data_IF_216449618654
#
_entry.id   IF_216449618654
#
_cell.length_a   1.000
_cell.length_b   1.000
_cell.length_c   1.000
_cell.angle_alpha   90.00
_cell.angle_beta   90.00
_cell.angle_gamma   90.00
#
_symmetry.space_group_name_H-M   'P 1'
#
loop_
_entity.id
_entity.type
_entity.pdbx_description
1 polymer ?
#
# COMPACT_ATOMS: atom_id res chain seq x y z
N UNK A 1 -73.07 15.65 30.99
CA UNK A 1 -72.95 15.45 29.57
C UNK A 1 -71.51 15.45 29.71
N UNK A 2 -70.64 14.13 29.16
CA UNK A 2 -69.40 13.31 29.17
C UNK A 2 -68.63 13.54 27.47
N UNK A 3 -67.80 14.17 27.60
CA UNK A 3 -67.17 14.46 26.37
C UNK A 3 -66.50 12.80 25.58
N UNK A 4 -66.73 12.81 24.73
CA UNK A 4 -66.91 11.67 23.47
C UNK A 4 -65.13 11.24 23.72
N UNK A 5 -65.27 9.84 23.30
CA UNK A 5 -64.02 8.78 23.30
C UNK A 5 -63.13 9.26 22.00
N UNK A 6 -61.43 8.85 21.85
CA UNK A 6 -60.91 8.79 20.47
C UNK A 6 -60.79 7.52 20.84
N UNK A 7 -60.78 6.94 19.32
CA UNK A 7 -60.42 5.37 19.02
C UNK A 7 -59.10 5.58 18.58
N UNK A 8 -58.40 4.78 18.74
CA UNK A 8 -56.88 4.60 18.08
C UNK A 8 -56.78 4.36 16.27
N UNK A 9 -56.01 5.14 15.47
CA UNK A 9 -55.88 4.44 14.39
C UNK A 9 -55.69 3.31 13.96
N UNK A 10 -55.87 2.72 12.83
CA UNK A 10 -55.32 1.38 12.69
C UNK A 10 -53.92 1.55 11.86
N UNK A 11 -52.93 0.74 11.84
CA UNK A 11 -52.13 0.77 10.70
C UNK A 11 -52.16 -0.03 10.11
N UNK A 12 -51.95 0.22 8.61
CA UNK A 12 -51.95 -1.39 7.51
C UNK A 12 -51.11 -2.46 7.79
N UNK A 13 -51.50 -3.73 7.54
CA UNK A 13 -50.73 -4.61 7.93
C UNK A 13 -50.17 -4.28 6.43
N UNK A 14 -48.66 -4.81 6.65
CA UNK A 14 -47.56 -4.88 5.59
C UNK A 14 -46.92 -6.50 5.84
N UNK A 15 -47.85 -6.92 4.58
CA UNK A 15 -47.49 -8.39 4.10
C UNK A 15 -45.92 -8.77 3.85
N UNK A 16 -45.11 -9.39 4.83
CA UNK A 16 -43.56 -9.73 4.11
C UNK A 16 -43.50 -10.30 3.52
N UNK A 17 -43.22 -10.70 1.86
CA UNK A 17 -42.71 -11.34 1.15
C UNK A 17 -41.53 -12.26 1.44
N UNK A 18 -40.82 -12.95 2.14
CA UNK A 18 -39.52 -13.76 1.99
C UNK A 18 -38.84 -13.83 0.43
N UNK A 19 -38.19 -12.77 0.36
CA UNK A 19 -37.32 -13.08 -1.08
C UNK A 19 -36.26 -14.00 -0.95
N UNK A 20 -36.12 -15.27 -1.98
CA UNK A 20 -35.66 -15.64 -2.17
C UNK A 20 -34.52 -15.42 -2.47
N UNK A 21 -33.22 -15.72 -2.18
CA UNK A 21 -31.56 -15.01 -2.50
C UNK A 21 -31.54 -16.41 -3.39
N UNK A 22 -31.47 -15.76 -4.58
CA UNK A 22 -30.64 -17.22 -4.99
C UNK A 22 -28.84 -17.12 -4.73
N UNK A 23 -28.63 -18.27 -4.46
CA UNK A 23 -26.87 -18.25 -4.29
C UNK A 23 -26.17 -18.89 -5.84
N UNK A 24 -25.72 -17.83 -6.31
CA UNK A 24 -24.46 -18.20 -7.59
C UNK A 24 -22.97 -17.59 -6.78
N UNK A 25 -22.70 -18.70 -6.31
CA UNK A 25 -21.18 -18.06 -5.74
C UNK A 25 -20.06 -18.53 -7.14
N UNK A 26 -19.24 -17.55 -6.98
CA UNK A 26 -18.05 -17.90 -8.15
C UNK A 26 -16.95 -17.86 -6.88
N UNK A 27 -16.51 -19.31 -6.73
CA UNK A 27 -15.10 -19.75 -7.01
C UNK A 27 -14.42 -19.19 -5.92
N UNK A 28 -14.38 -20.13 -4.59
CA UNK A 28 -13.23 -20.27 -3.38
C UNK A 28 -11.87 -20.74 -4.33
N UNK A 29 -10.88 -19.77 -4.30
CA UNK A 29 -9.92 -19.52 -4.19
C UNK A 29 -8.90 -18.04 -3.91
N UNK A 30 -8.70 -17.73 -2.69
CA UNK A 30 -8.25 -17.00 -2.52
C UNK A 30 -8.20 -15.81 -1.30
N UNK A 31 -9.18 -16.15 -0.16
CA UNK A 31 -9.66 -15.19 0.75
C UNK A 31 -10.03 -16.46 2.03
N UNK A 32 -8.91 -17.00 2.57
CA UNK A 32 -8.79 -17.52 3.31
C UNK A 32 -8.55 -17.90 4.79
N UNK A 33 -9.08 -16.27 5.47
CA UNK A 33 -9.18 -15.79 6.83
C UNK A 33 -10.79 -15.73 7.39
N UNK A 34 -11.22 -16.20 6.85
CA UNK A 34 -12.36 -16.57 7.01
C UNK A 34 -13.34 -17.72 7.35
N UNK A 35 -12.20 -19.19 7.79
CA UNK A 35 -12.48 -19.91 8.16
C UNK A 35 -11.56 -20.33 9.38
N UNK A 36 -10.81 -19.27 10.27
CA UNK A 36 -10.01 -19.71 11.51
C UNK A 36 -10.84 -18.98 12.54
N UNK A 37 -11.99 -17.98 12.38
CA UNK A 37 -12.75 -17.57 13.26
C UNK A 37 -14.02 -18.63 13.45
N UNK A 38 -14.25 -19.25 12.60
CA UNK A 38 -15.40 -19.80 12.86
C UNK A 38 -15.65 -20.89 13.66
N UNK A 39 -14.55 -21.78 13.86
CA UNK A 39 -14.60 -22.94 14.39
C UNK A 39 -14.28 -23.02 16.02
N UNK A 40 -13.50 -21.18 16.52
CA UNK A 40 -13.31 -21.19 18.25
C UNK A 40 -14.22 -20.60 18.70
N UNK A 41 -15.79 -20.33 17.90
CA UNK A 41 -16.54 -19.42 18.69
C UNK A 41 -17.50 -20.20 19.71
N UNK A 42 -18.02 -21.15 19.23
CA UNK A 42 -19.06 -22.43 19.90
C UNK A 42 -18.80 -22.68 21.23
N UNK A 43 -16.56 -22.79 21.39
CA UNK A 43 -16.59 -24.10 22.28
C UNK A 43 -15.69 -22.65 23.72
N UNK A 44 -15.50 -21.54 22.91
CA UNK A 44 -14.55 -20.63 24.18
C UNK A 44 -15.73 -19.67 24.80
N UNK A 45 -16.91 -19.75 24.01
CA UNK A 45 -18.52 -19.30 24.50
C UNK A 45 -18.86 -18.91 25.83
N UNK A 46 -18.46 -20.61 26.53
CA UNK A 46 -18.99 -21.38 27.42
C UNK A 46 -17.88 -20.90 29.00
N UNK A 47 -16.54 -21.03 28.11
CA UNK A 47 -15.59 -21.17 29.54
C UNK A 47 -15.21 -19.68 29.62
N UNK A 48 -14.89 -18.47 28.60
CA UNK A 48 -15.07 -17.31 28.38
C UNK A 48 -15.94 -16.54 29.64
N UNK A 49 -17.27 -16.79 29.02
CA UNK A 49 -18.18 -16.29 30.32
C UNK A 49 -18.26 -15.96 32.15
N UNK A 50 -17.58 -17.02 32.59
CA UNK A 50 -16.70 -17.66 33.64
C UNK A 50 -15.39 -16.41 33.85
N UNK A 51 -14.40 -16.23 32.93
CA UNK A 51 -13.67 -15.92 33.27
C UNK A 51 -13.90 -14.37 33.03
N UNK A 52 -14.57 -13.64 32.31
CA UNK A 52 -14.82 -12.08 32.28
C UNK A 52 -15.01 -11.25 33.67
N UNK A 53 -15.21 -11.83 34.66
CA UNK A 53 -15.34 -10.95 35.65
C UNK A 53 -14.30 -10.30 36.45
N UNK A 54 -12.91 -11.07 35.79
CA UNK A 54 -12.02 -10.75 36.54
C UNK A 54 -11.14 -9.75 36.22
N UNK A 55 -10.84 -9.20 34.78
CA UNK A 55 -10.44 -8.69 33.83
C UNK A 55 -10.84 -7.20 34.29
N UNK A 56 -10.89 -6.38 35.38
CA UNK A 56 -10.82 -4.90 35.49
C UNK A 56 -10.37 -3.93 34.68
N UNK A 57 -10.73 -3.30 33.88
CA UNK A 57 -10.53 -2.34 32.63
C UNK A 57 -9.54 -1.16 33.91
N UNK A 58 -8.45 -0.99 33.97
CA UNK A 58 -7.72 -0.17 34.26
C UNK A 58 -7.75 1.11 33.64
N UNK A 59 -7.36 2.51 34.27
CA UNK A 59 -7.14 3.79 33.21
C UNK A 59 -5.42 3.87 32.48
N UNK A 60 -5.11 2.93 32.24
CA UNK A 60 -3.97 2.84 31.36
C UNK A 60 -4.81 2.07 30.15
N UNK A 61 -5.57 1.38 29.83
CA UNK A 61 -6.73 0.47 29.16
C UNK A 61 -7.33 1.52 28.79
N UNK A 62 -7.53 2.76 29.57
CA UNK A 62 -9.07 3.58 28.81
C UNK A 62 -8.01 5.09 28.27
N UNK A 63 -6.65 5.09 28.46
CA UNK A 63 -6.18 5.83 27.98
C UNK A 63 -5.77 5.21 26.15
N UNK A 64 -5.24 4.17 26.44
CA UNK A 64 -4.83 3.67 25.59
C UNK A 64 -6.21 3.00 24.35
N UNK A 65 -7.37 3.09 24.40
CA UNK A 65 -8.41 3.08 23.98
C UNK A 65 -8.63 4.08 23.35
N UNK A 66 -8.92 5.22 24.33
CA UNK A 66 -9.20 6.60 23.83
C UNK A 66 -8.36 7.45 22.78
N UNK A 67 -7.17 7.05 23.02
CA UNK A 67 -6.10 7.66 21.85
C UNK A 67 -6.56 6.62 20.58
N UNK A 68 -6.52 5.69 20.59
CA UNK A 68 -6.96 4.96 19.33
C UNK A 68 -7.98 5.51 18.60
N UNK A 69 -9.08 5.31 19.91
CA UNK A 69 -10.55 5.33 19.41
C UNK A 69 -10.86 7.36 18.41
N UNK A 70 -10.09 7.94 18.56
CA UNK A 70 -10.16 9.69 18.44
C UNK A 70 -9.26 9.04 17.47
N UNK A 71 -8.17 8.70 16.89
CA UNK A 71 -7.15 8.50 15.70
C UNK A 71 -7.74 8.74 14.38
N UNK A 72 -7.42 9.84 13.74
CA UNK A 72 -8.11 9.66 12.21
C UNK A 72 -7.18 8.53 11.75
N UNK A 73 -5.81 7.98 11.78
CA UNK A 73 -4.76 7.24 11.01
C UNK A 73 -4.17 6.36 11.96
N UNK A 74 -4.00 5.28 11.97
CA UNK A 74 -2.72 4.35 12.69
C UNK A 74 -2.31 5.09 12.89
N UNK A 75 -2.11 4.77 14.67
CA UNK A 75 -0.83 5.04 15.63
C UNK A 75 0.28 4.49 16.12
N UNK A 76 1.69 4.74 15.46
CA UNK A 76 2.85 4.00 16.34
C UNK A 76 2.42 3.88 17.35
N UNK A 77 3.38 2.89 18.20
CA UNK A 77 3.50 2.38 19.57
C UNK A 77 4.10 3.40 20.13
N UNK A 78 5.41 3.94 20.09
CA UNK A 78 5.95 4.97 20.20
C UNK A 78 5.22 6.22 20.73
N UNK A 79 4.43 6.76 19.91
CA UNK A 79 3.28 7.64 19.78
C UNK A 79 2.17 7.31 20.92
N UNK A 80 1.59 6.12 20.77
CA UNK A 80 0.95 5.50 21.52
C UNK A 80 1.20 5.52 22.92
N UNK A 81 2.54 5.26 23.42
CA UNK A 81 3.32 5.35 24.69
C UNK A 81 3.49 6.40 25.67
N UNK A 82 3.14 7.68 24.17
CA UNK A 82 3.65 8.79 24.91
C UNK A 82 2.24 9.68 25.22
N UNK A 83 0.93 9.14 24.69
CA UNK A 83 0.12 9.67 24.45
C UNK A 83 -0.97 9.26 26.06
N UNK A 84 -0.45 7.53 25.80
CA UNK A 84 -1.16 6.86 26.95
C UNK A 84 -0.57 6.95 28.32
N UNK A 85 0.49 7.62 28.69
CA UNK A 85 1.68 8.06 29.44
C UNK A 85 1.75 6.57 29.96
N UNK A 86 2.81 5.57 29.38
CA UNK A 86 2.98 4.64 29.21
C UNK A 86 4.68 4.05 29.98
N UNK A 87 5.12 3.50 29.95
CA UNK A 87 6.30 2.78 30.95
C UNK A 87 7.22 2.59 29.30
N UNK A 88 6.85 1.91 28.68
CA UNK A 88 7.40 1.20 27.17
C UNK A 88 6.56 1.14 26.23
N UNK A 89 7.14 0.66 25.07
CA UNK A 89 6.44 0.25 23.89
C UNK A 89 5.88 -1.43 24.17
N UNK A 90 6.80 -2.16 24.93
CA UNK A 90 6.20 -3.33 25.70
C UNK A 90 4.67 -3.82 26.39
N UNK A 91 4.87 -2.39 27.09
CA UNK A 91 3.42 -2.13 27.62
C UNK A 91 2.42 -2.09 26.63
N UNK A 92 2.92 -0.85 26.05
CA UNK A 92 1.66 -0.37 25.20
C UNK A 92 1.24 -1.82 24.43
N UNK A 93 1.75 -2.44 24.02
CA UNK A 93 1.73 -3.87 22.75
C UNK A 93 0.50 -4.77 23.84
N UNK A 94 1.31 -5.08 25.25
CA UNK A 94 0.08 -5.73 25.82
C UNK A 94 -0.86 -5.50 26.18
N UNK A 95 -0.76 -4.01 26.77
CA UNK A 95 -2.70 -3.32 26.92
C UNK A 95 -3.33 -3.47 25.63
N UNK A 96 -2.67 -3.80 24.76
CA UNK A 96 -3.79 -3.79 23.22
C UNK A 96 -4.42 -5.34 23.20
N UNK A 97 -3.27 -6.21 23.53
CA UNK A 97 -3.15 -7.98 23.37
C UNK A 97 -4.64 -7.79 24.63
N UNK A 98 -4.35 -7.51 25.68
CA UNK A 98 -5.44 -7.24 26.90
C UNK A 98 -7.01 -6.72 26.31
N UNK A 99 -6.77 -5.14 25.78
CA UNK A 99 -7.61 -4.93 25.16
C UNK A 99 -8.97 -5.44 24.05
N UNK A 100 -8.14 -6.45 23.34
CA UNK A 100 -8.87 -7.06 22.46
C UNK A 100 -9.30 -8.16 22.82
N UNK A 101 -8.46 -8.75 24.23
CA UNK A 101 -9.18 -10.09 24.78
C UNK A 101 -10.27 -9.88 25.66
N UNK A 102 -10.14 -8.47 26.01
CA UNK A 102 -12.06 -8.00 26.43
C UNK A 102 -12.72 -7.55 25.91
N UNK A 103 -12.29 -7.08 24.36
CA UNK A 103 -13.03 -6.57 23.52
C UNK A 103 -13.73 -8.23 23.07
N UNK A 104 -13.06 -9.05 22.41
CA UNK A 104 -13.68 -10.28 22.25
C UNK A 104 -14.44 -11.01 23.60
N UNK A 105 -14.44 -10.86 24.73
CA UNK A 105 -15.47 -11.49 25.97
C UNK A 105 -16.37 -11.00 26.37
N UNK A 106 -16.49 -9.36 26.04
CA UNK A 106 -17.49 -8.27 25.74
C UNK A 106 -18.76 -8.41 24.42
N UNK A 107 -18.05 -9.14 23.49
CA UNK A 107 -18.72 -8.85 21.81
C UNK A 107 -18.81 -7.66 21.99
N UNK A 108 -18.09 -6.99 21.33
CA UNK A 108 -18.20 -5.89 20.70
C UNK A 108 -18.05 -5.64 19.62
N UNK A 109 -18.18 -4.93 18.93
CA UNK A 109 -18.43 -4.50 17.67
C UNK A 109 -17.08 -3.85 17.06
N UNK A 110 -16.01 -3.72 17.46
CA UNK A 110 -14.67 -3.40 17.39
C UNK A 110 -13.34 -4.10 17.90
N UNK A 111 -11.97 -4.07 17.01
CA UNK A 111 -10.85 -4.58 17.37
C UNK A 111 -9.92 -3.70 17.24
N UNK A 112 -8.67 -3.70 17.54
CA UNK A 112 -7.62 -2.85 17.29
C UNK A 112 -6.58 -3.79 16.73
N UNK A 113 -5.90 -3.63 15.59
CA UNK A 113 -5.42 -4.22 14.72
C UNK A 113 -4.11 -3.29 14.41
N UNK A 114 -3.23 -4.27 13.89
CA UNK A 114 -2.26 -3.24 13.41
C UNK A 114 -1.86 -3.17 11.97
N UNK A 115 -1.74 -2.04 11.18
CA UNK A 115 -2.22 -1.50 10.03
C UNK A 115 -0.46 -0.63 9.58
N UNK A 116 0.17 -1.06 8.81
CA UNK A 116 1.04 -0.24 8.01
C UNK A 116 2.23 -0.05 9.08
N UNK A 117 2.49 1.04 9.86
CA UNK A 117 3.30 1.39 10.38
C UNK A 117 2.68 1.29 12.02
N UNK A 118 1.82 1.12 12.30
CA UNK A 118 0.61 1.23 13.57
C UNK A 118 -0.39 0.55 13.94
N UNK A 119 -1.20 0.97 14.90
CA UNK A 119 -2.20 0.72 15.72
C UNK A 119 -3.52 1.19 15.18
N UNK A 120 -4.87 0.59 14.61
CA UNK A 120 -5.71 1.46 14.56
C UNK A 120 -6.84 0.50 15.04
N UNK A 121 -8.19 1.17 15.25
CA UNK A 121 -9.00 0.58 15.75
C UNK A 121 -9.93 0.27 14.70
N UNK A 122 -11.14 -0.88 14.32
CA UNK A 122 -11.71 -1.30 13.25
C UNK A 122 -13.10 -1.90 13.42
N UNK A 123 -14.07 -1.70 13.17
CA UNK A 123 -15.09 -2.40 13.51
C UNK A 123 -14.93 -3.78 12.59
N UNK A 124 -15.51 -4.88 12.87
CA UNK A 124 -15.70 -6.52 12.99
C UNK A 124 -16.36 -6.29 11.29
N UNK A 125 -15.79 -7.27 10.67
CA UNK A 125 -16.15 -7.46 9.39
C UNK A 125 -18.01 -8.06 8.83
N UNK A 126 -18.09 -8.38 10.04
CA UNK A 126 -19.87 -9.11 10.24
C UNK A 126 -20.51 -8.11 10.03
N UNK A 127 -20.10 -6.47 10.77
CA UNK A 127 -20.81 -5.61 10.40
C UNK A 127 -20.67 -4.95 8.82
N UNK A 128 -19.70 -5.15 8.16
CA UNK A 128 -19.53 -4.36 6.48
C UNK A 128 -20.69 -3.70 6.02
N UNK A 129 -21.26 -4.98 6.10
CA UNK A 129 -22.81 -4.99 5.36
C UNK A 129 -24.04 -4.01 5.43
N UNK A 130 -23.90 -4.20 7.00
CA UNK A 130 -24.62 -3.01 7.55
C UNK A 130 -24.29 -1.31 7.72
N UNK A 131 -22.67 -1.49 7.63
CA UNK A 131 -22.13 -0.31 8.23
C UNK A 131 -22.17 0.25 6.42
N UNK A 132 -22.12 -0.62 5.23
CA UNK A 132 -21.81 0.47 4.19
C UNK A 132 -23.16 1.37 3.59
N UNK A 133 -24.35 0.69 4.39
CA UNK A 133 -25.81 1.33 4.38
C UNK A 133 -25.39 2.56 5.08
N UNK A 134 -24.48 3.29 5.84
CA UNK A 134 -24.41 4.51 6.72
C UNK A 134 -23.51 5.13 5.55
N UNK A 135 -22.61 4.46 4.66
CA UNK A 135 -21.61 5.37 3.66
C UNK A 135 -22.08 5.80 2.01
N UNK A 136 -23.44 5.14 1.93
CA UNK A 136 -23.47 5.18 0.92
C UNK A 136 -23.24 7.17 -0.08
N UNK A 137 -22.63 7.85 0.94
CA UNK A 137 -21.87 8.70 0.36
C UNK A 137 -20.49 8.92 -0.40
N UNK A 138 -19.57 7.71 0.39
CA UNK A 138 -18.58 7.87 0.14
C UNK A 138 -18.00 7.20 -1.82
N UNK A 139 -18.75 7.26 -2.80
CA UNK A 139 -18.76 6.79 -3.72
C UNK A 139 -17.27 7.51 -4.52
N UNK A 140 -16.42 8.73 -3.56
CA UNK A 140 -15.78 9.32 -3.76
C UNK A 140 -14.38 8.55 -3.82
N UNK A 141 -13.77 7.71 -3.67
CA UNK A 141 -13.38 6.31 -3.07
C UNK A 141 -12.75 5.39 -3.69
N UNK A 142 -13.99 5.12 -4.40
CA UNK A 142 -14.20 4.04 -5.54
C UNK A 142 -12.86 4.32 -6.98
N UNK A 143 -12.19 3.39 -6.86
CA UNK A 143 -11.19 3.05 -7.55
C UNK A 143 -12.30 2.31 -8.95
N UNK A 144 -11.78 3.19 -10.36
CA UNK A 144 -12.04 2.35 -11.26
C UNK A 144 -11.63 1.30 -11.81
N UNK A 145 -12.34 -0.04 -12.40
CA UNK A 145 -11.22 -1.15 -13.02
C UNK A 145 -9.95 -1.06 -13.65
N UNK A 146 -10.08 0.16 -14.21
CA UNK A 146 -8.58 0.29 -15.07
C UNK A 146 -7.33 0.95 -14.01
N UNK A 147 -7.91 1.83 -12.66
CA UNK A 147 -7.29 1.60 -11.96
C UNK A 147 -6.85 1.05 -10.87
N UNK A 148 -7.69 0.04 -10.73
CA UNK A 148 -7.10 -0.93 -9.91
C UNK A 148 -6.36 -2.00 -10.08
N UNK A 149 -6.69 -2.34 -11.59
CA UNK A 149 -5.72 -3.24 -11.91
C UNK A 149 -4.02 -2.74 -12.32
N UNK A 150 -4.30 -1.50 -12.79
CA UNK A 150 -2.33 -0.20 -12.68
C UNK A 150 -2.18 -0.26 -11.53
N UNK A 151 -2.98 -0.06 -10.19
CA UNK A 151 -2.46 -0.02 -8.90
C UNK A 151 -1.70 -1.37 -8.47
N UNK A 152 -3.11 -2.86 -8.77
CA UNK A 152 -1.89 -4.05 -8.69
C UNK A 152 -1.00 -4.21 -9.26
N UNK A 153 -1.12 -3.67 -10.44
CA UNK A 153 0.50 -4.41 -10.75
C UNK A 153 1.81 -3.29 -10.39
N UNK A 154 1.40 -2.49 -9.80
CA UNK A 154 2.29 -1.62 -9.03
C UNK A 154 2.30 -2.11 -7.66
N UNK A 155 1.92 -2.55 -6.83
CA UNK A 155 2.14 -3.00 -5.76
C UNK A 155 2.67 -4.40 -5.76
N UNK A 156 1.93 -5.52 -6.58
CA UNK A 156 3.47 -6.83 -6.91
C UNK A 156 4.36 -6.20 -7.68
N UNK A 157 4.85 -5.85 -8.92
CA UNK A 157 5.66 -5.36 -9.59
C UNK A 157 6.60 -4.43 -8.60
N UNK A 158 6.48 -3.35 -7.98
CA UNK A 158 7.16 -2.50 -7.32
C UNK A 158 9.03 -2.78 -7.28
N UNK A 159 9.66 -2.49 -7.23
CA UNK A 159 9.71 -1.03 -8.08
C UNK A 159 9.60 -1.40 -9.61
N UNK A 160 8.58 -0.46 -10.21
CA UNK A 160 8.38 -0.93 -11.47
C UNK A 160 8.30 0.47 -12.33
N UNK A 161 8.48 0.32 -13.76
CA UNK A 161 8.76 1.77 -14.53
C UNK A 161 7.37 1.48 -15.53
N UNK A 162 6.85 2.56 -15.97
CA UNK A 162 5.36 2.91 -16.75
C UNK A 162 5.62 1.70 -17.80
N UNK A 163 6.53 1.54 -18.39
CA UNK A 163 6.40 0.78 -19.91
C UNK A 163 6.25 -0.65 -19.65
N UNK A 164 6.64 -1.49 -18.48
CA UNK A 164 6.50 -2.79 -17.99
C UNK A 164 4.91 -2.61 -17.21
N UNK A 165 4.80 -1.64 -16.75
CA UNK A 165 2.91 -1.80 -16.06
C UNK A 165 2.17 -1.76 -18.05
N UNK A 166 2.66 -1.15 -18.73
CA UNK A 166 1.72 -0.96 -19.79
C UNK A 166 1.76 -2.28 -21.13
N UNK A 167 3.29 -2.98 -20.82
CA UNK A 167 3.14 -4.06 -21.42
C UNK A 167 2.29 -5.57 -20.74
N UNK A 168 2.47 -5.13 -19.65
CA UNK A 168 1.30 -6.36 -18.62
C UNK A 168 0.12 -5.78 -19.10
N UNK A 169 -0.51 -4.81 -19.27
CA UNK A 169 -1.67 -4.26 -19.24
C UNK A 169 -1.99 -4.42 -20.61
N UNK A 170 -1.54 -4.80 -21.53
CA UNK A 170 -1.89 -4.23 -23.17
C UNK A 170 -2.33 -2.99 -23.24
N UNK A 171 -2.04 -1.90 -22.28
CA UNK A 171 -2.98 -0.52 -22.81
C UNK A 171 -2.23 0.51 -21.64
N UNK A 172 -2.31 1.91 -22.46
CA UNK A 172 -1.39 3.07 -21.49
C UNK A 172 -2.03 3.03 -20.23
N UNK A 173 -1.26 3.62 -19.52
CA UNK A 173 -1.74 3.69 -18.03
C UNK A 173 -0.94 4.94 -17.52
N UNK A 174 -1.14 5.82 -18.30
CA UNK A 174 -0.29 7.63 -17.56
C UNK A 174 -1.63 7.97 -16.97
N UNK A 175 -2.61 8.25 -17.67
CA UNK A 175 -3.90 8.85 -16.54
C UNK A 175 -4.17 8.01 -15.19
N UNK A 176 -3.78 6.58 -15.10
CA UNK A 176 -4.17 5.60 -14.18
C UNK A 176 -2.76 6.03 -13.22
N UNK A 177 -2.29 6.19 -13.34
CA UNK A 177 -0.60 6.55 -12.90
C UNK A 177 -0.75 7.79 -11.81
N UNK A 178 -1.08 8.93 -12.88
CA UNK A 178 -1.75 10.43 -12.20
C UNK A 178 -3.04 10.11 -11.56
N UNK A 179 -3.89 9.70 -11.74
CA UNK A 179 -5.07 9.57 -10.37
C UNK A 179 -4.17 8.61 -9.03
N UNK A 180 -3.42 7.88 -9.34
CA UNK A 180 -2.99 7.20 -7.70
C UNK A 180 -2.25 7.40 -7.93
N UNK A 181 -1.46 8.74 -8.15
CA UNK A 181 -0.24 9.57 -6.97
C UNK A 181 -1.66 10.69 -6.73
N UNK A 182 -2.11 11.17 -7.77
CA UNK A 182 -3.16 12.10 -7.02
C UNK A 182 -3.92 12.41 -6.00
N UNK A 183 -4.09 11.06 -5.65
CA UNK A 183 -4.34 9.81 -4.50
C UNK A 183 -4.04 9.52 -3.65
N UNK A 184 -2.47 9.27 -3.66
CA UNK A 184 -1.82 9.38 -2.68
C UNK A 184 -1.30 7.58 -2.47
N UNK A 185 -1.67 7.36 -3.54
CA UNK A 185 -1.57 5.80 -3.29
C UNK A 185 -0.90 5.40 -4.05
N UNK A 186 0.20 5.83 -4.97
CA UNK A 186 1.38 5.32 -5.75
C UNK A 186 2.12 6.98 -5.65
N UNK A 187 3.74 6.26 -5.58
CA UNK A 187 4.57 8.02 -5.61
C UNK A 187 5.95 7.25 -6.74
N UNK A 188 6.76 8.39 -6.73
CA UNK A 188 7.94 8.12 -7.30
C UNK A 188 8.74 7.60 -6.42
N UNK A 189 9.36 6.58 -6.61
CA UNK A 189 10.56 5.10 -5.82
C UNK A 189 12.06 6.05 -6.02
N UNK A 190 12.20 6.47 -7.34
CA UNK A 190 13.70 7.01 -8.14
C UNK A 190 13.01 6.55 -9.77
N UNK A 191 14.81 6.84 -9.99
CA UNK A 191 14.65 6.89 -11.66
C UNK A 191 15.30 5.00 -12.21
N UNK A 192 15.69 4.66 -12.76
CA UNK A 192 15.45 3.07 -13.00
C UNK A 192 17.36 4.03 -14.09
N UNK A 193 17.66 3.21 -13.87
CA UNK A 193 19.54 3.07 -14.46
C UNK A 193 19.32 2.76 -16.09
N UNK A 194 19.11 2.24 -16.65
CA UNK A 194 18.43 2.22 -18.47
C UNK A 194 18.08 3.23 -18.89
N UNK A 195 18.20 3.40 -20.20
CA UNK A 195 18.58 4.61 -21.04
C UNK A 195 16.95 5.49 -21.13
N UNK A 196 17.19 6.55 -20.90
CA UNK A 196 16.29 7.46 -20.91
C UNK A 196 15.51 7.25 -19.41
N UNK A 197 16.37 7.19 -18.48
CA UNK A 197 15.82 7.15 -16.92
C UNK A 197 14.84 7.04 -16.95
N UNK A 198 13.96 6.70 -16.87
CA UNK A 198 12.22 6.41 -16.57
C UNK A 198 12.31 6.39 -15.09
N UNK A 199 11.03 6.51 -14.78
CA UNK A 199 10.32 6.87 -13.11
C UNK A 199 10.07 5.01 -12.33
N UNK A 200 10.46 4.90 -11.55
CA UNK A 200 10.15 3.93 -10.93
C UNK A 200 8.75 4.26 -9.62
N UNK A 201 7.74 3.51 -10.00
CA UNK A 201 7.01 3.60 -9.39
C UNK A 201 6.58 2.12 -8.37
N UNK A 202 6.11 3.36 -7.27
CA UNK A 202 6.11 2.30 -5.67
C UNK A 202 4.84 2.83 -5.13
N UNK A 203 3.96 1.91 -4.55
CA UNK A 203 2.81 2.19 -3.68
C UNK A 203 3.47 2.64 -2.62
N UNK A 204 2.52 3.75 -1.69
CA UNK A 204 2.95 4.45 -0.51
C UNK A 204 2.42 4.07 0.77
N UNK A 205 2.14 4.21 2.09
CA UNK A 205 1.83 3.92 3.16
C UNK A 205 0.11 4.17 3.28
N UNK A 206 -0.11 5.21 2.83
CA UNK A 206 -2.05 4.97 2.68
C UNK A 206 -2.18 3.86 1.84
N UNK A 207 -1.68 3.21 0.70
CA UNK A 207 -1.78 1.73 0.18
C UNK A 207 -2.30 1.13 1.41
N UNK A 208 -1.37 0.64 2.28
CA UNK A 208 -1.10 -0.50 3.54
C UNK A 208 -2.19 -0.13 4.35
N UNK A 209 -2.33 1.27 4.91
CA UNK A 209 -3.56 1.92 5.49
C UNK A 209 -5.05 1.56 5.00
N UNK A 210 -5.13 1.79 3.72
CA UNK A 210 -6.64 1.36 3.15
C UNK A 210 -7.12 -0.09 2.73
N UNK A 211 -5.64 -0.98 2.37
CA UNK A 211 -5.98 -2.62 2.36
C UNK A 211 -5.88 -3.00 3.40
N UNK A 212 -5.54 -2.42 4.64
CA UNK A 212 -5.31 -2.83 6.27
C UNK A 212 -4.16 -3.94 6.10
N UNK A 213 -2.94 -3.62 5.41
CA UNK A 213 -2.02 -4.49 5.26
C UNK A 213 -0.97 -3.26 6.54
N UNK A 214 0.29 -4.81 7.29
CA UNK A 214 1.31 -4.38 7.89
C UNK A 214 2.01 -4.05 6.60
N UNK A 215 2.46 -5.16 5.82
CA UNK A 215 3.55 -4.88 4.85
C UNK A 215 2.92 -5.69 3.68
N UNK A 216 3.83 -5.25 2.55
CA UNK A 216 3.43 -5.24 0.90
C UNK A 216 3.42 -6.94 1.13
N UNK A 217 4.13 -7.52 2.08
CA UNK A 217 4.39 -9.42 2.10
C UNK A 217 3.11 -9.74 2.64
N UNK A 218 2.12 -9.05 3.24
CA UNK A 218 0.67 -9.50 3.47
C UNK A 218 -0.33 -9.70 2.10
N UNK A 219 0.36 -9.17 0.76
CA UNK A 219 -0.34 -9.47 -0.11
C UNK A 219 -0.26 -11.00 -0.75
N UNK A 220 -1.54 -11.14 -1.23
CA UNK A 220 -1.96 -12.89 -1.48
C UNK A 220 -1.14 -13.12 -2.55
N UNK A 221 -0.11 -14.11 -2.53
CA UNK A 221 0.48 -14.53 -3.83
C UNK A 221 1.71 -13.63 -4.01
N UNK A 222 2.10 -12.62 -2.86
CA UNK A 222 3.14 -11.79 -3.27
C UNK A 222 4.58 -12.59 -3.68
N UNK A 223 4.87 -13.88 -3.25
CA UNK A 223 5.80 -14.32 -4.01
C UNK A 223 6.55 -14.88 -5.59
N UNK A 224 4.90 -15.09 -5.88
CA UNK A 224 5.06 -15.83 -7.48
C UNK A 224 4.83 -14.88 -8.21
N UNK A 225 4.10 -13.49 -7.68
CA UNK A 225 4.18 -12.50 -9.04
C UNK A 225 5.24 -11.39 -8.75
N UNK A 226 6.21 -11.60 -7.94
CA UNK A 226 7.89 -10.22 -7.46
C UNK A 226 8.57 -10.56 -8.72
N UNK A 227 8.35 -12.21 -9.10
CA UNK A 227 9.77 -11.90 -10.17
C UNK A 227 9.15 -11.77 -11.57
N UNK A 228 10.43 -10.60 -11.45
CA UNK A 228 10.54 -10.24 -13.05
C UNK A 228 10.45 -11.39 -13.97
N UNK A 229 9.95 -11.51 -15.32
CA UNK A 229 10.60 -12.35 -16.28
C UNK A 229 11.75 -11.91 -16.19
N UNK A 230 12.60 -12.93 -16.05
CA UNK A 230 13.87 -13.14 -17.05
C UNK A 230 13.74 -12.59 -18.59
N UNK A 231 14.05 -11.33 -18.87
CA UNK A 231 14.24 -11.07 -20.31
C UNK A 231 15.15 -12.53 -21.00
N UNK A 232 15.12 -13.31 -21.42
CA UNK A 232 16.11 -14.04 -22.44
C UNK A 232 17.07 -12.77 -23.27
N UNK A 233 18.29 -12.87 -22.53
CA UNK A 233 19.80 -12.42 -22.53
C UNK A 233 19.33 -13.33 -24.65
N UNK A 234 19.13 -11.92 -25.00
CA UNK A 234 19.33 -12.43 -26.75
C UNK A 234 20.90 -12.25 -26.86
N UNK A 235 21.46 -13.17 -26.95
CA UNK A 235 23.21 -13.39 -27.27
C UNK A 235 23.24 -13.15 -28.70
N UNK A 236 23.69 -11.78 -28.97
CA UNK A 236 23.98 -11.14 -30.23
C UNK A 236 25.25 -11.85 -30.45
N UNK A 237 25.32 -13.21 -30.93
CA UNK A 237 26.44 -13.95 -31.97
C UNK A 237 27.03 -12.86 -33.44
N UNK A 238 27.20 -11.63 -32.71
CA UNK A 238 27.72 -10.78 -33.88
C UNK A 238 29.34 -11.77 -34.13
N UNK A 239 29.22 -12.07 -35.42
CA UNK A 239 30.31 -11.84 -36.47
C UNK A 239 31.81 -13.01 -36.74
N UNK A 240 31.70 -14.43 -37.35
CA UNK A 240 32.87 -14.60 -37.99
C UNK A 240 32.57 -14.97 -39.03
N UNK A 241 32.27 -14.63 -40.70
CA UNK A 241 32.40 -15.12 -41.89
C UNK A 241 33.41 -14.26 -42.49
N UNK A 242 34.65 -14.63 -42.82
CA UNK A 242 35.03 -14.65 -44.05
C UNK A 242 36.74 -15.07 -43.68
N UNK A 243 36.97 -16.35 -44.38
CA UNK A 243 38.45 -16.95 -44.17
C UNK A 243 38.46 -17.12 -46.18
N UNK A 244 39.06 -17.15 -46.84
CA UNK A 244 39.13 -17.57 -48.59
C UNK A 244 39.09 -16.38 -49.37
N UNK A 245 40.66 -16.01 -49.72
CA UNK A 245 41.70 -16.60 -50.89
C UNK A 245 42.46 -15.57 -51.11
N UNK A 246 43.84 -16.63 -51.88
CA UNK A 246 44.92 -16.35 -51.65
C UNK A 246 45.76 -14.83 -52.46
N UNK A 247 46.66 -14.55 -52.32
CA UNK A 247 47.80 -13.96 -53.27
C UNK A 247 47.76 -13.58 -54.67
N UNK A 248 48.19 -12.16 -54.73
CA UNK A 248 49.53 -11.56 -55.24
C UNK A 248 50.30 -10.59 -55.27
N UNK A 249 51.23 -10.32 -54.98
CA UNK A 249 52.55 -9.89 -55.02
C UNK A 249 52.34 -7.76 -55.88
N UNK A 250 53.41 -7.13 -55.11
CA UNK A 250 53.43 -6.08 -55.82
C UNK A 250 54.48 -4.96 -54.65
N UNK A 251 55.79 -5.09 -54.64
CA UNK A 251 56.85 -4.13 -54.10
C UNK A 251 56.70 -2.91 -54.50
N UNK A 252 56.52 -1.88 -53.97
CA UNK A 252 57.83 -0.90 -54.04
C UNK A 252 58.44 0.25 -53.10
N UNK A 253 59.40 0.44 -52.57
CA UNK A 253 59.86 1.62 -51.26
C UNK A 253 59.54 3.07 -51.49
N UNK A 254 59.27 3.56 -50.61
CA UNK A 254 60.16 5.36 -50.05
C UNK A 254 59.83 5.98 -49.23
N UNK A 255 60.54 6.09 -48.42
CA UNK A 255 60.54 7.64 -47.45
C UNK A 255 59.41 8.30 -46.52
N UNK A 256 60.19 8.78 -45.47
CA UNK A 256 59.57 9.45 -44.03
C UNK A 256 60.08 10.38 -44.93
N UNK A 257 60.38 11.89 -44.10
CA UNK A 257 60.62 12.08 -42.58
C UNK A 257 60.02 12.53 -41.76
N UNK A 258 59.97 13.06 -40.30
CA UNK A 258 59.71 13.56 -39.29
C UNK A 258 59.88 15.16 -39.15
N UNK A 259 58.88 15.56 -38.33
CA UNK A 259 59.23 16.83 -37.81
C UNK A 259 57.57 17.28 -37.14
N UNK A 260 58.23 17.12 -35.57
CA UNK A 260 58.10 18.28 -34.36
C UNK A 260 58.41 19.69 -34.62
N UNK A 261 57.30 20.37 -33.86
CA UNK A 261 57.53 21.77 -33.22
C UNK A 261 56.54 22.07 -32.26
N UNK A 262 56.25 22.18 -31.25
CA UNK A 262 56.93 23.23 -30.33
C UNK A 262 56.74 24.10 -30.85
N UNK A 263 56.00 25.57 -29.80
CA UNK A 263 56.26 25.88 -28.68
C UNK A 263 55.26 27.03 -28.65
N UNK A 264 54.63 27.52 -26.83
CA UNK A 264 54.73 28.70 -26.55
C UNK A 264 53.30 29.40 -27.05
N UNK A 265 52.88 30.44 -25.88
CA UNK A 265 53.17 30.20 -24.59
C UNK A 265 51.95 31.88 -24.61
N UNK A 266 52.14 32.50 -23.55
CA UNK A 266 52.00 33.60 -22.93
C UNK A 266 50.54 34.37 -22.91
N UNK A 267 50.14 34.85 -22.06
CA UNK A 267 50.33 35.25 -20.69
C UNK A 267 49.31 36.01 -20.17
N UNK A 268 49.27 36.31 -18.40
CA UNK A 268 49.00 37.01 -17.52
C UNK A 268 48.00 37.90 -17.65
N UNK A 269 47.17 37.44 -16.62
CA UNK A 269 46.96 38.42 -15.13
C UNK A 269 46.04 39.50 -15.42
N UNK A 270 45.69 39.65 -14.27
CA UNK A 270 45.74 40.62 -13.36
C UNK A 270 44.55 40.76 -12.50
N UNK A 271 45.40 40.58 -10.99
CA UNK A 271 44.29 41.18 -9.75
C UNK A 271 43.36 42.89 -9.74
N UNK A 272 42.28 42.24 -8.62
CA UNK A 272 42.60 43.37 -7.70
C UNK A 272 40.80 44.23 -7.47
N UNK A 273 40.82 44.47 -6.30
CA UNK A 273 39.92 45.14 -5.36
C UNK A 273 38.20 45.22 -5.57
N UNK A 274 37.71 44.95 -4.41
CA UNK A 274 37.64 45.72 -2.94
C UNK A 274 36.56 46.76 -3.40
N UNK A 275 35.40 46.60 -1.77
CA UNK A 275 34.55 47.32 -1.43
C UNK A 275 33.92 48.42 -2.10
N UNK A 276 33.21 48.04 -1.79
CA UNK A 276 31.57 49.76 -0.52
C UNK A 276 30.56 49.00 -0.59
N UNK A 277 29.80 49.57 0.74
CA UNK A 277 28.30 50.38 0.88
C UNK A 277 27.12 49.64 -0.13
N UNK A 278 25.96 49.60 0.45
CA UNK A 278 25.44 50.53 1.64
C UNK A 278 23.63 50.53 1.76
N UNK A 279 22.63 50.23 2.79
CA UNK A 279 21.93 50.99 2.20
C UNK A 279 20.90 50.38 1.45
N UNK A 280 19.37 50.04 1.65
CA UNK A 280 18.29 50.18 2.65
C UNK A 280 17.55 49.20 3.30
#
# INVERSE_FOLDING_TARGET
MRPPSLHPAAFPSVQRHPLSISTDSPSAAGWNWQQRLFRRELAAEAVAAETVLSQVRTPRHARVEAALFVAEGPLALRKLTQLATLADVREARRLIEELNEMYDAGGSAFRIERVATGYKMYTLPQFAWWLDQLHHRQSALKLSPPAMETLTIVAFRQPVIRADIEQIRGVQCTEMLKLLMDRGLVRIGGEDTSLGRPYLYETTRLFLELFGLRSLDDLPMADELRRRPEQPVEETEEDQESAGDEAAAGETDADGPAAEDETAESTAADSGGSADRAAA
#
